data_IF_251195418730
#
_entry.id   IF_251195418730
#
_cell.length_a   1.000
_cell.length_b   1.000
_cell.length_c   1.000
_cell.angle_alpha   90.00
_cell.angle_beta   90.00
_cell.angle_gamma   90.00
#
_symmetry.space_group_name_H-M   'P 1'
#
loop_
_entity.id
_entity.type
_entity.pdbx_description
1 polymer ?
#
# COMPACT_ATOMS: atom_id res chain seq x y z
N UNK A 1 -7.90 -28.88 -15.09
CA UNK A 1 -7.27 -28.94 -13.80
C UNK A 1 -9.06 -28.64 -13.22
N UNK A 2 -8.87 -29.64 -11.84
CA UNK A 2 -10.19 -29.73 -10.99
C UNK A 2 -10.18 -28.29 -10.07
N UNK A 3 -11.28 -27.46 -10.20
CA UNK A 3 -11.34 -26.25 -9.06
C UNK A 3 -11.90 -27.68 -7.67
N UNK A 4 -10.52 -27.66 -7.04
CA UNK A 4 -11.00 -27.87 -5.91
C UNK A 4 -12.02 -26.52 -4.98
N UNK A 5 -13.41 -26.93 -4.26
CA UNK A 5 -14.19 -26.25 -3.52
C UNK A 5 -13.26 -25.63 -2.06
N UNK A 6 -12.40 -26.71 -1.69
CA UNK A 6 -11.66 -25.98 -0.29
C UNK A 6 -10.80 -24.47 -0.60
N UNK A 7 -10.62 -24.20 -1.80
CA UNK A 7 -9.79 -23.25 -2.04
C UNK A 7 -10.36 -21.80 -2.39
N UNK A 8 -11.67 -21.49 -1.93
CA UNK A 8 -11.69 -20.10 -1.98
C UNK A 8 -11.01 -19.00 -1.10
N UNK A 9 -10.00 -19.07 -1.04
CA UNK A 9 -8.75 -18.34 -0.77
C UNK A 9 -9.16 -17.11 -0.03
N UNK A 10 -8.81 -16.67 1.10
CA UNK A 10 -9.18 -15.04 1.96
C UNK A 10 -9.80 -14.55 1.22
N UNK A 11 -9.42 -14.03 -0.28
CA UNK A 11 -10.00 -12.77 -0.77
C UNK A 11 -11.70 -12.93 -1.41
N UNK A 12 -12.18 -14.32 -0.93
CA UNK A 12 -13.77 -14.40 -1.44
C UNK A 12 -14.49 -14.59 0.01
N UNK A 13 -13.62 -14.41 1.17
CA UNK A 13 -14.70 -14.18 2.40
C UNK A 13 -15.08 -13.20 2.76
N UNK A 14 -16.02 -13.12 3.42
CA UNK A 14 -16.76 -11.86 4.39
C UNK A 14 -15.70 -11.15 4.65
N UNK A 15 -16.15 -9.98 4.37
CA UNK A 15 -14.96 -8.66 4.86
C UNK A 15 -14.85 -9.20 6.52
N UNK A 16 -16.00 -9.43 7.40
CA UNK A 16 -15.96 -9.47 8.77
C UNK A 16 -15.36 -10.64 9.62
N UNK A 17 -15.25 -11.50 8.20
CA UNK A 17 -14.45 -12.85 8.72
C UNK A 17 -12.89 -12.99 7.61
N UNK A 18 -12.57 -11.63 7.04
CA UNK A 18 -11.28 -11.49 6.78
C UNK A 18 -11.06 -10.64 8.08
N UNK A 19 -11.40 -9.68 8.39
CA UNK A 19 -10.50 -8.83 9.79
C UNK A 19 -10.42 -9.93 11.03
N UNK A 20 -11.57 -10.93 11.30
CA UNK A 20 -11.19 -11.74 12.38
C UNK A 20 -10.02 -12.68 11.84
N UNK A 21 -9.71 -13.37 10.79
CA UNK A 21 -8.42 -13.98 10.40
C UNK A 21 -7.32 -13.06 10.73
N UNK A 22 -7.35 -11.90 10.49
CA UNK A 22 -6.51 -10.77 10.35
C UNK A 22 -5.97 -10.42 11.71
N UNK A 23 -6.96 -9.71 12.49
CA UNK A 23 -6.40 -9.92 14.19
C UNK A 23 -6.39 -11.56 14.87
N UNK A 24 -6.87 -12.39 14.46
CA UNK A 24 -6.50 -13.49 15.36
C UNK A 24 -4.83 -13.90 14.84
N UNK A 25 -4.29 -13.47 13.54
CA UNK A 25 -3.04 -13.25 13.10
C UNK A 25 -2.01 -12.60 13.85
N UNK A 26 -2.62 -11.37 13.77
CA UNK A 26 -1.88 -10.27 14.17
C UNK A 26 -1.43 -10.92 15.80
N UNK A 27 -2.37 -11.68 16.64
CA UNK A 27 -2.55 -11.71 18.29
C UNK A 27 -1.62 -13.45 18.20
N UNK A 28 -1.47 -13.88 16.91
CA UNK A 28 -0.65 -15.22 17.35
C UNK A 28 0.83 -14.76 16.81
N UNK A 29 0.99 -14.16 15.62
CA UNK A 29 2.11 -14.04 15.11
C UNK A 29 2.79 -12.73 14.80
N UNK A 30 2.47 -11.90 15.59
CA UNK A 30 2.52 -10.25 15.89
C UNK A 30 4.12 -9.82 14.58
N UNK A 31 5.37 -10.38 15.36
CA UNK A 31 6.35 -9.89 14.42
C UNK A 31 6.12 -10.47 12.75
N UNK A 32 5.64 -11.46 12.73
CA UNK A 32 5.18 -12.30 11.01
C UNK A 32 4.40 -10.60 10.67
N UNK A 33 3.40 -10.61 11.41
CA UNK A 33 2.00 -9.90 10.70
C UNK A 33 2.48 -8.07 10.62
N UNK A 34 3.21 -8.00 11.25
CA UNK A 34 4.68 -6.65 11.33
C UNK A 34 5.22 -6.84 9.55
N UNK A 35 6.10 -7.57 9.38
CA UNK A 35 6.46 -7.93 7.81
C UNK A 35 5.63 -7.99 7.20
N UNK A 36 4.18 -8.68 6.78
CA UNK A 36 3.19 -8.78 6.13
C UNK A 36 2.68 -7.68 5.94
N UNK A 37 2.42 -6.70 6.67
CA UNK A 37 2.06 -4.98 6.80
C UNK A 37 2.91 -3.97 5.63
N UNK A 38 4.19 -4.29 6.01
CA UNK A 38 5.24 -3.07 5.66
C UNK A 38 5.37 -3.55 3.72
N UNK A 39 5.24 -5.16 3.74
CA UNK A 39 5.21 -5.64 2.64
C UNK A 39 3.91 -5.29 1.87
N UNK A 40 2.34 -5.39 2.79
CA UNK A 40 1.28 -4.57 1.71
C UNK A 40 1.44 -3.39 1.48
N UNK A 41 1.97 -2.64 2.44
CA UNK A 41 2.15 -0.76 2.49
C UNK A 41 3.07 -0.79 0.91
N UNK A 42 4.24 -1.59 0.96
CA UNK A 42 5.19 -0.98 0.02
C UNK A 42 4.52 -1.66 -1.37
N UNK A 43 3.85 -3.05 -1.75
CA UNK A 43 3.46 -3.33 -2.96
C UNK A 43 1.91 -2.15 -3.17
N UNK A 44 1.48 -1.34 -2.52
CA UNK A 44 0.40 -0.70 -2.62
C UNK A 44 1.35 0.53 -3.41
N UNK A 45 1.86 1.39 -2.83
CA UNK A 45 3.07 1.83 -3.34
C UNK A 45 3.95 2.05 -3.85
N UNK A 46 4.67 0.86 -4.67
CA UNK A 46 5.67 0.70 -5.52
C UNK A 46 5.39 -0.36 -6.50
N UNK A 47 4.35 -0.90 -6.55
CA UNK A 47 4.41 -2.34 -7.52
C UNK A 47 3.20 -1.66 -8.19
N UNK A 48 3.97 -1.66 -10.01
CA UNK A 48 3.23 -1.06 -10.99
C UNK A 48 2.21 -1.83 -11.16
N UNK A 49 2.29 -3.43 -10.54
CA UNK A 49 1.23 -4.74 -10.65
C UNK A 49 0.04 -3.83 -10.55
N UNK A 50 0.13 -4.09 -8.83
CA UNK A 50 -0.70 -3.58 -7.92
C UNK A 50 -1.37 -2.26 -8.13
N UNK A 51 -0.56 -1.07 -8.93
CA UNK A 51 -0.87 -0.07 -9.26
C UNK A 51 -1.99 0.11 -10.56
N UNK A 52 -1.70 -0.75 -11.41
CA UNK A 52 -1.98 -1.08 -12.30
C UNK A 52 -4.41 -1.57 -12.28
N UNK A 53 -3.96 -2.36 -10.83
CA UNK A 53 -5.45 -3.00 -10.86
C UNK A 53 -6.16 -1.92 -9.71
N UNK A 54 -5.35 -0.59 -9.14
CA UNK A 54 -6.33 -0.30 -7.58
C UNK A 54 -6.21 1.46 -8.32
N UNK A 55 -5.61 1.41 -9.43
CA UNK A 55 -5.46 2.93 -10.19
C UNK A 55 -4.13 3.50 -9.06
N UNK A 56 -3.80 4.56 -9.63
CA UNK A 56 -2.42 5.66 -8.62
C UNK A 56 -3.59 5.43 -7.37
N UNK A 57 -2.51 5.05 -6.63
CA UNK A 57 -2.68 5.01 -4.63
C UNK A 57 -2.66 6.73 -4.41
N UNK A 58 -3.91 7.34 -3.92
CA UNK A 58 -4.18 8.48 -3.79
C UNK A 58 -3.55 7.89 -1.82
N UNK A 59 -2.23 9.16 -1.64
CA UNK A 59 -1.64 8.76 -0.03
C UNK A 59 -3.03 8.41 0.80
N UNK A 60 -3.22 7.30 1.75
CA UNK A 60 -4.20 6.78 2.77
C UNK A 60 -3.52 7.60 4.48
N UNK A 61 -3.89 9.01 4.08
CA UNK A 61 -3.18 9.84 5.55
C UNK A 61 -4.30 9.25 6.37
N UNK A 62 -3.43 9.07 7.46
CA UNK A 62 -4.52 8.37 9.08
C UNK A 62 -5.55 9.71 8.84
N UNK A 63 -6.70 9.43 9.07
CA UNK A 63 -8.04 9.82 9.47
C UNK A 63 -7.47 11.12 10.50
N UNK A 64 -7.40 12.23 10.63
CA UNK A 64 -7.03 13.23 11.30
C UNK A 64 -6.34 14.35 10.90
N UNK A 65 -5.36 13.87 9.80
CA UNK A 65 -4.32 14.94 9.35
C UNK A 65 -4.30 15.95 8.35
N UNK A 66 -5.95 16.52 8.01
CA UNK A 66 -5.87 17.37 7.15
C UNK A 66 -5.21 19.08 7.61
N UNK A 67 -4.62 18.88 8.79
CA UNK A 67 -4.19 19.72 9.20
C UNK A 67 -2.32 19.95 8.82
N UNK A 68 -2.50 18.77 8.28
CA UNK A 68 -0.88 18.32 7.65
C UNK A 68 -0.83 19.11 6.36
N UNK A 69 -2.02 19.67 5.69
CA UNK A 69 -2.30 20.45 4.30
C UNK A 69 -1.91 21.88 4.66
N UNK A 70 -0.58 22.02 5.79
CA UNK A 70 -0.26 23.46 5.43
C UNK A 70 0.88 23.32 3.87
N UNK A 71 0.83 24.59 3.38
CA UNK A 71 1.24 24.98 1.99
C UNK A 71 2.68 24.78 2.85
N UNK A 72 3.15 24.53 3.56
CA UNK A 72 4.79 24.19 4.19
C UNK A 72 5.70 23.69 3.17
N UNK A 73 5.25 22.97 2.36
CA UNK A 73 6.42 22.36 1.23
C UNK A 73 6.95 23.37 0.49
N UNK A 74 7.86 23.50 0.73
CA UNK A 74 8.41 24.88 0.21
C UNK A 74 9.10 24.09 -0.96
N UNK A 75 8.73 23.86 -2.36
CA UNK A 75 9.00 23.18 -3.72
C UNK A 75 10.12 23.83 -3.79
N UNK A 76 10.89 24.39 -3.71
CA UNK A 76 12.57 25.10 -3.89
C UNK A 76 13.50 24.11 -3.17
N UNK A 77 13.21 23.44 -2.21
CA UNK A 77 13.84 21.95 -1.65
C UNK A 77 13.70 21.22 -3.10
N UNK A 78 13.03 20.96 -3.89
CA UNK A 78 13.17 20.04 -5.36
C UNK A 78 14.44 20.85 -6.61
N UNK A 79 14.45 21.61 -6.15
CA UNK A 79 15.19 22.58 -7.29
C UNK A 79 16.73 21.63 -7.44
N UNK A 80 16.81 21.29 -6.12
CA UNK A 80 18.43 20.42 -6.27
C UNK A 80 17.85 18.87 -7.47
N UNK A 81 17.20 18.23 -7.13
CA UNK A 81 16.30 17.28 -7.56
C UNK A 81 15.90 17.16 -9.08
N UNK A 82 15.23 18.25 -9.63
CA UNK A 82 14.66 19.09 -10.77
C UNK A 82 16.05 19.10 -11.28
N UNK A 83 17.00 19.99 -11.20
CA UNK A 83 18.79 20.32 -11.36
C UNK A 83 19.22 19.15 -12.00
N UNK A 84 19.56 18.06 -10.74
CA UNK A 84 19.85 16.94 -11.29
C UNK A 84 18.79 15.83 -11.96
N UNK A 85 17.91 15.58 -12.10
CA UNK A 85 17.25 14.80 -12.96
C UNK A 85 17.46 15.15 -14.57
N UNK A 86 18.15 14.19 -14.58
CA UNK A 86 18.92 12.99 -16.16
C UNK A 86 17.34 13.16 -16.71
N UNK A 87 17.64 13.49 -18.24
CA UNK A 87 16.54 13.41 -18.74
C UNK A 87 15.91 11.61 -19.16
N UNK A 88 15.46 10.90 -17.96
CA UNK A 88 14.86 9.73 -18.55
C UNK A 88 13.64 9.82 -18.85
N UNK A 89 12.85 10.65 -19.68
CA UNK A 89 11.81 11.08 -20.09
C UNK A 89 12.10 10.93 -21.69
N UNK A 90 13.41 10.87 -22.29
CA UNK A 90 13.04 10.48 -23.42
C UNK A 90 13.99 9.03 -23.78
N UNK A 91 12.98 7.69 -23.43
CA UNK A 91 13.58 6.46 -23.54
C UNK A 91 12.36 5.55 -23.59
#
# INVERSE_FOLDING_TARGET
AVHDPAHAGFAHLDGDVQDEILHKVEASEPEWFDCLLVQTYTGYYTDPTVQAVIGVPSPLQPAGYASMMQPTFDERRLDRVRATARPWREA
#
